data_IF_145241967289
#
_entry.id   IF_145241967289
#
_cell.length_a   1.000
_cell.length_b   1.000
_cell.length_c   1.000
_cell.angle_alpha   90.00
_cell.angle_beta   90.00
_cell.angle_gamma   90.00
#
_symmetry.space_group_name_H-M   'P 1'
#
loop_
_entity.id
_entity.type
_entity.pdbx_description
1 polymer ?
#
# COMPACT_ATOMS: atom_id res chain seq x y z
N UNK A 1 9.25 -13.22 42.48
CA UNK A 1 10.02 -14.09 40.90
C UNK A 1 9.48 -13.50 40.06
N UNK A 2 10.20 -12.96 39.13
CA UNK A 2 9.66 -12.87 37.56
C UNK A 2 9.77 -13.90 36.91
N UNK A 3 8.65 -14.76 36.48
CA UNK A 3 8.53 -16.07 35.34
C UNK A 3 10.00 -16.02 34.47
N UNK A 4 10.26 -15.56 33.86
CA UNK A 4 11.12 -15.29 32.71
C UNK A 4 13.50 -15.37 33.85
N UNK A 5 12.91 -15.45 34.80
CA UNK A 5 14.22 -15.75 35.54
C UNK A 5 14.28 -17.09 36.10
N UNK A 6 13.22 -17.55 36.29
CA UNK A 6 13.05 -19.23 36.63
C UNK A 6 12.85 -20.54 35.16
N UNK A 7 12.51 -19.90 34.56
CA UNK A 7 12.02 -20.83 33.51
C UNK A 7 12.15 -20.43 31.79
N UNK A 8 12.11 -21.55 31.39
CA UNK A 8 11.82 -21.16 29.77
C UNK A 8 11.07 -20.10 29.17
N UNK A 9 11.89 -19.54 28.67
CA UNK A 9 11.09 -18.17 27.86
C UNK A 9 11.21 -17.88 26.24
N UNK A 10 10.30 -17.62 25.11
CA UNK A 10 11.15 -17.98 23.74
C UNK A 10 11.23 -16.64 23.27
N UNK A 11 11.45 -15.86 24.31
CA UNK A 11 12.27 -14.48 24.02
C UNK A 11 11.66 -13.27 22.47
N UNK A 12 10.61 -13.26 22.56
CA UNK A 12 9.50 -12.58 21.60
C UNK A 12 10.24 -11.31 21.82
N UNK A 13 10.70 -10.54 20.50
CA UNK A 13 10.33 -9.39 20.14
C UNK A 13 9.72 -8.68 19.15
N UNK A 14 9.36 -7.46 19.08
CA UNK A 14 8.35 -6.93 17.92
C UNK A 14 9.78 -6.14 16.74
N UNK A 15 9.76 -6.71 15.48
CA UNK A 15 11.01 -5.85 14.79
C UNK A 15 10.40 -4.77 14.16
N UNK A 16 9.27 -4.48 13.94
CA UNK A 16 8.92 -3.29 13.32
C UNK A 16 8.55 -1.82 14.26
N UNK A 17 8.86 -2.13 15.65
CA UNK A 17 8.73 -1.42 16.52
C UNK A 17 9.72 -0.33 16.69
N UNK A 18 9.36 1.02 16.51
CA UNK A 18 9.85 2.54 16.89
C UNK A 18 9.79 2.78 18.33
N UNK A 19 11.51 2.81 18.63
CA UNK A 19 11.50 3.10 20.16
C UNK A 19 10.63 1.96 21.10
N UNK A 20 10.76 2.80 22.56
CA UNK A 20 10.56 2.02 24.05
C UNK A 20 9.02 1.54 23.68
N UNK A 21 8.88 -0.25 23.60
CA UNK A 21 7.11 -0.49 23.70
C UNK A 21 6.88 -0.26 25.15
N UNK A 22 5.79 0.14 25.51
CA UNK A 22 5.29 -0.51 27.02
C UNK A 22 4.45 -2.02 26.62
N UNK A 23 4.74 -2.39 27.58
CA UNK A 23 4.68 -4.64 27.61
C UNK A 23 4.14 -4.41 29.04
N UNK A 24 3.33 -5.11 28.70
CA UNK A 24 2.52 -5.86 30.11
C UNK A 24 2.20 -7.08 29.65
N UNK A 25 3.40 -8.39 30.18
CA UNK A 25 3.32 -10.11 30.35
C UNK A 25 2.65 -10.61 31.51
N UNK A 26 1.39 -11.29 31.35
CA UNK A 26 0.82 -12.13 32.08
C UNK A 26 1.44 -13.71 31.74
N UNK A 27 1.68 -14.28 32.82
CA UNK A 27 1.74 -15.79 32.23
C UNK A 27 0.42 -16.75 32.98
N UNK A 28 0.40 -17.93 32.55
CA UNK A 28 -0.58 -19.24 32.82
C UNK A 28 -0.04 -20.37 32.07
N UNK A 29 0.08 -20.94 33.44
CA UNK A 29 0.64 -22.62 32.72
C UNK A 29 -0.43 -23.45 33.01
N UNK A 30 -0.70 -24.84 32.24
CA UNK A 30 -1.89 -25.78 32.23
C UNK A 30 -1.06 -27.02 32.10
N UNK A 31 -1.18 -28.10 33.29
CA UNK A 31 -1.11 -29.22 32.23
C UNK A 31 -1.43 -30.14 31.94
N UNK A 32 -1.54 -30.81 30.27
CA UNK A 32 -2.78 -31.47 29.79
C UNK A 32 -2.54 -32.90 30.26
N UNK A 33 -3.89 -33.32 30.99
CA UNK A 33 -4.16 -34.51 30.95
C UNK A 33 -4.06 -35.87 30.32
N UNK A 34 -4.05 -35.12 29.34
CA UNK A 34 -4.28 -36.48 27.71
C UNK A 34 -2.75 -36.15 27.22
N UNK A 35 -2.09 -35.44 27.42
CA UNK A 35 -0.55 -35.14 26.69
C UNK A 35 0.86 -35.51 28.20
N UNK A 36 0.20 -35.52 28.96
CA UNK A 36 1.13 -35.29 30.12
C UNK A 36 2.62 -33.89 29.99
N UNK A 37 2.16 -33.42 28.96
CA UNK A 37 2.54 -31.57 28.22
C UNK A 37 2.52 -30.85 29.27
N UNK A 38 3.01 -29.81 29.76
CA UNK A 38 3.34 -27.94 30.23
C UNK A 38 2.85 -27.32 29.20
N UNK A 39 1.03 -26.52 28.74
CA UNK A 39 1.23 -25.58 27.81
C UNK A 39 1.33 -24.76 29.11
N UNK A 40 2.18 -23.44 28.81
CA UNK A 40 2.34 -22.22 28.99
C UNK A 40 1.47 -20.94 27.82
N UNK A 41 0.62 -20.23 28.90
CA UNK A 41 0.19 -19.48 27.89
C UNK A 41 0.67 -18.30 28.13
N UNK A 42 1.07 -17.13 27.37
CA UNK A 42 1.39 -15.83 27.31
C UNK A 42 1.02 -14.81 27.10
N UNK A 43 0.45 -13.89 27.88
CA UNK A 43 -0.49 -12.65 27.26
C UNK A 43 0.69 -11.30 27.41
N UNK A 44 0.36 -10.65 26.60
CA UNK A 44 1.08 -9.86 26.26
C UNK A 44 0.38 -8.23 25.64
N UNK A 45 -0.04 -7.57 26.48
CA UNK A 45 -0.29 -6.14 26.20
C UNK A 45 0.48 -5.21 25.47
N UNK A 46 0.59 -4.88 24.44
CA UNK A 46 2.07 -3.89 23.79
C UNK A 46 0.86 -2.47 23.68
N UNK A 47 1.64 -1.93 24.04
CA UNK A 47 1.60 -0.29 23.50
C UNK A 47 3.00 0.56 22.71
N UNK A 48 2.81 1.23 21.31
CA UNK A 48 3.71 1.69 21.21
C UNK A 48 3.64 2.45 19.63
N UNK A 49 4.85 2.67 18.88
CA UNK A 49 4.73 2.76 17.66
C UNK A 49 5.47 2.00 16.27
N UNK A 50 4.98 1.93 15.37
CA UNK A 50 5.17 0.63 14.16
C UNK A 50 5.49 1.29 13.07
N UNK A 51 6.80 1.37 12.46
CA UNK A 51 7.41 1.74 10.77
C UNK A 51 6.30 0.42 10.18
N UNK A 52 5.98 1.32 9.07
CA UNK A 52 5.65 0.48 8.12
C UNK A 52 5.82 1.34 6.66
N UNK A 53 6.17 0.76 5.72
CA UNK A 53 6.15 1.09 4.30
C UNK A 53 5.03 1.08 3.56
N UNK A 54 4.64 2.10 3.00
CA UNK A 54 3.39 2.85 2.48
C UNK A 54 3.50 3.24 1.08
N UNK A 55 2.66 2.32 0.69
CA UNK A 55 2.54 1.96 -1.04
C UNK A 55 1.35 3.04 -2.07
N UNK A 56 2.11 4.00 -2.14
CA UNK A 56 1.32 4.52 -3.18
C UNK A 56 0.78 4.74 -4.73
N UNK A 57 1.39 4.01 -5.14
CA UNK A 57 1.04 3.35 -6.95
C UNK A 57 -0.12 3.61 -7.02
N UNK A 58 -1.49 3.32 -6.37
CA UNK A 58 -3.12 3.36 -6.83
C UNK A 58 -3.50 4.41 -5.82
N UNK A 59 -2.76 5.73 -5.31
CA UNK A 59 -2.95 6.62 -5.20
C UNK A 59 -4.05 7.12 -5.87
N UNK A 60 -5.88 7.75 -5.44
CA UNK A 60 -5.77 7.99 -3.77
C UNK A 60 -6.89 6.66 -3.50
N UNK A 61 -6.96 5.44 -4.36
CA UNK A 61 -7.40 4.63 -4.44
C UNK A 61 -6.90 3.24 -3.83
N UNK A 62 -5.99 3.22 -3.14
CA UNK A 62 -5.02 2.78 -2.33
C UNK A 62 -5.07 1.84 -1.60
N UNK A 63 -4.90 0.45 -1.01
CA UNK A 63 -5.04 -0.04 0.07
C UNK A 63 -3.62 -0.52 0.57
N UNK A 64 -3.71 0.45 2.50
CA UNK A 64 -2.45 0.14 2.60
C UNK A 64 -2.39 -1.35 4.04
N UNK A 65 -1.30 -2.11 3.96
CA UNK A 65 -1.01 -3.24 4.83
C UNK A 65 -0.03 -2.34 5.70
N UNK A 66 -0.98 -2.99 7.09
CA UNK A 66 -0.05 -2.15 8.38
C UNK A 66 -0.08 -3.88 9.48
N UNK A 67 1.31 -3.83 9.42
CA UNK A 67 1.82 -5.05 9.51
C UNK A 67 2.60 -5.32 10.97
N UNK A 68 2.46 -6.27 11.94
CA UNK A 68 2.85 -6.15 13.33
C UNK A 68 3.94 -7.48 13.05
N UNK A 69 5.22 -7.28 13.01
CA UNK A 69 6.72 -8.58 12.94
C UNK A 69 7.09 -8.96 14.16
N UNK A 70 6.24 -10.25 14.48
CA UNK A 70 7.00 -11.03 16.00
C UNK A 70 8.18 -11.95 15.86
N UNK A 71 9.16 -11.86 16.24
CA UNK A 71 10.45 -12.58 16.03
C UNK A 71 10.62 -13.35 17.85
N UNK A 72 11.56 -14.11 17.54
CA UNK A 72 12.20 -14.96 18.42
C UNK A 72 13.73 -14.81 18.62
N UNK A 73 14.90 -14.22 19.31
CA UNK A 73 15.80 -14.14 19.49
C UNK A 73 16.24 -16.04 19.12
N UNK A 74 15.63 -16.68 19.64
CA UNK A 74 16.25 -17.88 19.06
C UNK A 74 15.81 -18.48 17.60
N UNK A 75 16.59 -19.12 17.09
CA UNK A 75 16.72 -19.58 15.60
C UNK A 75 15.64 -21.02 16.04
N UNK A 76 15.40 -21.28 14.43
CA UNK A 76 14.22 -22.52 13.79
C UNK A 76 14.34 -23.75 14.50
N UNK A 77 15.33 -23.93 14.76
CA UNK A 77 15.78 -25.52 15.39
C UNK A 77 14.73 -25.34 17.02
N UNK A 78 15.53 -24.05 17.56
CA UNK A 78 14.78 -24.04 19.17
C UNK A 78 13.39 -23.66 19.31
N UNK A 79 13.11 -22.61 18.65
CA UNK A 79 11.75 -21.62 18.57
C UNK A 79 11.34 -21.86 16.73
N UNK A 80 9.59 -22.39 16.67
CA UNK A 80 9.23 -21.73 15.52
C UNK A 80 8.11 -21.34 16.06
N UNK A 81 7.28 -19.94 15.16
CA UNK A 81 6.67 -19.26 15.17
C UNK A 81 5.56 -19.72 14.50
N UNK A 82 3.93 -20.19 15.16
CA UNK A 82 2.75 -20.08 14.41
C UNK A 82 2.22 -19.66 14.80
N UNK A 83 0.94 -19.36 13.54
CA UNK A 83 -0.75 -18.89 13.92
C UNK A 83 -1.30 -19.80 14.37
N UNK A 84 -2.55 -19.37 15.29
CA UNK A 84 -3.27 -20.39 16.04
C UNK A 84 -4.11 -21.06 14.66
N UNK A 85 -4.39 -21.88 14.88
CA UNK A 85 -5.24 -22.40 13.65
C UNK A 85 -6.81 -23.18 14.32
N UNK A 86 -6.65 -22.70 15.49
CA UNK A 86 -8.22 -22.72 15.78
C UNK A 86 -8.97 -20.83 16.66
N UNK A 87 -7.99 -20.32 16.36
CA UNK A 87 -8.42 -18.74 16.98
C UNK A 87 -8.40 -17.96 15.55
N UNK A 88 -9.07 -17.15 15.34
CA UNK A 88 -9.09 -16.05 14.27
C UNK A 88 -8.70 -14.59 15.03
N UNK A 89 -7.23 -14.36 14.38
CA UNK A 89 -7.39 -12.70 15.04
C UNK A 89 -7.92 -12.06 14.38
N UNK A 90 -8.43 -10.58 14.78
CA UNK A 90 -9.19 -9.65 14.62
C UNK A 90 -8.89 -7.91 15.06
N UNK A 91 -9.43 -7.53 14.56
CA UNK A 91 -9.56 -5.84 14.69
C UNK A 91 -10.53 -5.21 15.12
N UNK A 92 -10.24 -4.78 16.49
CA UNK A 92 -11.34 -3.93 16.95
C UNK A 92 -11.70 -1.96 15.81
N UNK A 93 -12.52 -2.08 15.24
CA UNK A 93 -13.00 -1.03 14.42
C UNK A 93 -13.01 0.21 15.47
N UNK A 94 -13.90 -0.02 16.31
CA UNK A 94 -14.50 1.02 16.91
C UNK A 94 -13.69 1.56 18.03
N UNK A 95 -12.23 1.38 18.16
CA UNK A 95 -10.89 1.95 18.25
C UNK A 95 -10.27 2.95 17.60
N UNK A 96 -10.69 3.04 16.02
CA UNK A 96 -9.91 3.53 15.10
C UNK A 96 -10.34 4.99 15.51
N UNK A 97 -9.37 5.97 15.15
CA UNK A 97 -9.85 7.19 14.95
C UNK A 97 -9.60 7.69 13.89
N UNK A 98 -8.68 7.66 12.97
CA UNK A 98 -8.93 8.17 11.45
C UNK A 98 -9.83 7.78 10.65
N UNK A 99 -11.49 7.30 11.26
CA UNK A 99 -12.21 6.71 10.37
C UNK A 99 -12.98 7.22 8.85
N UNK A 100 -12.74 8.68 9.02
CA UNK A 100 -12.79 9.57 8.11
C UNK A 100 -11.86 9.86 6.98
N UNK A 101 -10.84 9.58 7.35
CA UNK A 101 -9.53 9.05 5.99
C UNK A 101 -9.58 7.82 5.76
N UNK A 102 -9.86 6.64 6.70
CA UNK A 102 -9.05 5.12 6.07
C UNK A 102 -10.67 4.63 6.84
N UNK A 103 -10.44 3.22 6.05
CA UNK A 103 -11.94 2.45 6.31
C UNK A 103 -10.84 0.83 6.61
N UNK A 104 -10.70 0.59 7.68
CA UNK A 104 -10.59 -0.91 7.79
C UNK A 104 -11.36 -2.26 7.72
N UNK A 105 -10.36 -3.14 7.30
CA UNK A 105 -10.87 -4.44 6.96
C UNK A 105 -10.83 -5.08 8.03
N UNK A 106 -11.88 -6.08 8.75
CA UNK A 106 -12.08 -6.59 9.88
C UNK A 106 -11.17 -8.28 9.53
N UNK A 107 -10.68 -8.40 8.61
CA UNK A 107 -10.06 -9.73 8.47
C UNK A 107 -8.35 -9.50 9.28
N UNK A 108 -7.86 -10.49 9.41
CA UNK A 108 -6.10 -10.43 9.64
C UNK A 108 -5.87 -11.55 9.15
N UNK A 109 -4.54 -11.09 8.01
CA UNK A 109 -3.62 -11.92 7.24
C UNK A 109 -2.50 -12.01 7.82
N UNK A 110 -2.07 -13.45 8.38
CA UNK A 110 -0.73 -14.15 9.21
C UNK A 110 -0.09 -14.73 8.23
N UNK A 111 1.35 -14.13 7.92
CA UNK A 111 2.30 -14.48 7.31
C UNK A 111 3.71 -15.09 8.36
N UNK A 112 3.89 -16.45 7.77
CA UNK A 112 5.36 -16.92 8.51
C UNK A 112 6.44 -16.52 7.99
N UNK A 113 7.18 -15.96 8.13
CA UNK A 113 8.73 -15.35 7.37
C UNK A 113 10.25 -16.46 7.89
N UNK A 114 11.25 -16.51 7.42
CA UNK A 114 12.25 -16.95 8.03
C UNK A 114 13.22 -16.14 7.51
N UNK A 115 14.08 -15.28 9.10
CA UNK A 115 15.09 -14.17 8.35
C UNK A 115 16.45 -15.09 8.41
N UNK A 116 17.13 -15.34 7.78
CA UNK A 116 19.13 -15.36 7.73
C UNK A 116 19.80 -14.95 8.76
N UNK A 117 20.71 -15.29 9.40
CA UNK A 117 21.20 -15.28 10.45
C UNK A 117 22.40 -13.52 9.67
N UNK A 118 22.77 -14.02 8.75
CA UNK A 118 24.03 -12.33 8.38
C UNK A 118 23.45 -11.26 8.09
N UNK A 119 21.77 -10.77 8.40
CA UNK A 119 21.36 -9.60 8.39
C UNK A 119 21.42 -8.78 10.25
N UNK A 120 22.19 -9.40 10.94
CA UNK A 120 22.31 -9.28 12.03
C UNK A 120 24.14 -9.61 12.77
N UNK A 121 24.90 -9.38 11.79
CA UNK A 121 26.24 -9.43 12.48
C UNK A 121 26.66 -7.71 12.00
N UNK A 122 26.92 -7.32 13.71
CA UNK A 122 27.02 -6.06 13.51
C UNK A 122 28.52 -5.70 13.00
N UNK A 123 29.12 -4.92 12.07
CA UNK A 123 30.08 -4.70 11.73
C UNK A 123 31.67 -4.63 12.32
N UNK A 124 31.33 -5.05 14.11
CA UNK A 124 32.33 -4.69 15.09
C UNK A 124 32.65 -6.00 15.16
N UNK A 125 32.40 -7.37 14.59
CA UNK A 125 32.84 -8.99 14.65
C UNK A 125 34.27 -8.89 14.23
N UNK A 126 34.22 -8.39 13.01
CA UNK A 126 35.50 -8.21 12.38
C UNK A 126 36.85 -8.19 12.65
N UNK A 127 37.14 -8.07 13.89
CA UNK A 127 38.78 -7.41 14.53
C UNK A 127 39.49 -9.15 14.72
N UNK A 128 38.54 -10.37 14.69
CA UNK A 128 39.71 -11.91 15.03
C UNK A 128 39.37 -12.16 13.41
N UNK A 129 39.84 -11.82 12.28
CA UNK A 129 40.79 -12.55 11.48
C UNK A 129 42.09 -13.15 11.63
N UNK A 130 41.76 -14.20 12.62
CA UNK A 130 43.86 -14.62 12.82
C UNK A 130 44.48 -15.07 11.98
N UNK A 131 45.25 -14.58 11.37
CA UNK A 131 46.25 -14.56 10.36
C UNK A 131 46.56 -15.80 10.06
N UNK A 132 46.51 -16.69 8.61
CA UNK A 132 46.84 -17.57 8.73
C UNK A 132 47.55 -17.50 6.91
N UNK A 133 49.29 -17.63 7.51
CA UNK A 133 49.98 -18.02 6.02
C UNK A 133 50.48 -19.83 6.11
N UNK A 134 49.69 -20.15 5.39
CA UNK A 134 50.20 -21.38 4.92
C UNK A 134 50.05 -21.87 3.96
N UNK A 135 50.76 -22.18 2.41
CA UNK A 135 49.84 -23.09 1.40
C UNK A 135 50.06 -24.37 1.59
N UNK A 136 49.13 -25.42 0.64
CA UNK A 136 49.33 -26.95 1.23
C UNK A 136 48.00 -27.15 0.76
N UNK A 137 47.64 -27.93 0.05
CA UNK A 137 46.75 -28.87 -0.31
C UNK A 137 46.32 -30.44 0.31
N UNK A 138 45.66 -29.99 1.55
CA UNK A 138 45.17 -31.30 2.35
C UNK A 138 43.85 -31.25 2.34
N UNK A 139 42.84 -32.25 1.69
CA UNK A 139 41.71 -32.31 1.79
C UNK A 139 40.77 -32.99 2.85
N UNK A 140 40.25 -31.92 3.13
CA UNK A 140 39.86 -32.41 4.81
C UNK A 140 38.55 -32.28 4.30
N UNK A 141 37.48 -33.34 4.76
CA UNK A 141 36.08 -32.75 4.61
C UNK A 141 35.13 -32.36 5.66
N UNK A 142 35.84 -31.71 6.48
CA UNK A 142 35.31 -31.40 7.08
C UNK A 142 35.55 -29.34 7.62
N UNK A 143 35.20 -28.91 5.97
CA UNK A 143 34.33 -27.82 5.34
C UNK A 143 33.42 -27.83 6.25
N UNK A 144 33.59 -26.52 7.47
CA UNK A 144 32.41 -26.09 8.35
C UNK A 144 31.20 -26.04 7.52
N UNK A 145 30.43 -26.94 7.81
CA UNK A 145 29.27 -26.68 7.34
C UNK A 145 28.20 -25.66 7.97
N UNK A 146 28.66 -24.75 7.56
CA UNK A 146 27.83 -23.27 7.89
C UNK A 146 26.47 -23.56 7.70
N UNK A 147 25.88 -24.31 8.30
CA UNK A 147 24.35 -24.13 8.54
C UNK A 147 23.32 -23.36 8.56
N UNK A 148 22.88 -22.41 7.16
CA UNK A 148 22.70 -21.55 7.32
C UNK A 148 21.31 -21.62 8.51
N UNK A 149 21.54 -20.68 9.04
CA UNK A 149 20.51 -20.54 10.84
C UNK A 149 19.60 -19.47 10.65
N UNK A 150 18.17 -19.78 10.56
CA UNK A 150 17.01 -19.03 10.28
C UNK A 150 16.10 -18.88 11.39
N UNK A 151 15.51 -17.56 11.51
CA UNK A 151 14.67 -17.33 13.04
C UNK A 151 13.01 -17.10 12.11
N UNK A 152 12.64 -17.51 13.20
CA UNK A 152 10.85 -17.41 12.40
C UNK A 152 10.24 -16.30 13.08
N UNK A 153 10.05 -15.60 12.39
CA UNK A 153 8.91 -14.03 12.09
C UNK A 153 7.60 -14.49 11.79
N UNK A 154 6.72 -14.39 12.69
CA UNK A 154 5.11 -14.30 12.39
C UNK A 154 4.88 -12.86 11.88
N UNK A 155 4.37 -12.33 10.83
CA UNK A 155 3.94 -11.04 10.68
C UNK A 155 2.51 -11.06 10.63
N UNK A 156 1.49 -10.59 11.27
CA UNK A 156 0.29 -10.15 11.12
C UNK A 156 0.02 -8.94 10.58
N UNK A 157 -0.93 -9.14 9.35
CA UNK A 157 -1.34 -7.51 8.53
C UNK A 157 -2.69 -7.19 8.16
N UNK A 158 -2.93 -5.91 8.86
CA UNK A 158 -4.11 -5.37 8.68
C UNK A 158 -4.78 -4.96 7.63
N UNK A 159 -5.29 -4.10 7.31
CA UNK A 159 -5.76 -3.92 5.79
C UNK A 159 -6.15 -2.74 6.34
N UNK A 160 -6.04 -1.21 5.69
CA UNK A 160 -6.86 -0.37 5.55
C UNK A 160 -6.81 0.22 4.00
N UNK A 161 -8.21 0.78 3.85
CA UNK A 161 -8.14 1.29 2.37
C UNK A 161 -8.62 2.61 2.51
N UNK A 162 -7.86 3.65 1.70
CA UNK A 162 -8.37 5.05 1.52
C UNK A 162 -9.74 5.55 1.21
N UNK A 163 -10.52 6.82 2.04
CA UNK A 163 -11.27 7.52 1.90
C UNK A 163 -10.85 8.14 0.36
N UNK A 164 -11.09 8.04 -1.02
CA UNK A 164 -10.74 8.55 -2.45
C UNK A 164 -11.56 9.41 -2.87
N UNK A 165 -12.65 9.87 -2.09
CA UNK A 165 -13.46 10.56 -2.47
C UNK A 165 -13.38 11.89 -2.89
N UNK A 166 -12.45 12.67 -1.83
CA UNK A 166 -12.30 14.02 -1.71
C UNK A 166 -11.21 14.09 -3.34
N UNK A 167 -10.07 13.54 -3.92
CA UNK A 167 -9.54 13.43 -4.34
C UNK A 167 -9.52 12.90 -5.69
N UNK A 168 -11.28 12.60 -6.30
CA UNK A 168 -11.57 12.27 -7.25
C UNK A 168 -12.00 13.80 -7.61
N UNK A 169 -13.03 14.34 -6.56
CA UNK A 169 -13.39 15.77 -6.92
C UNK A 169 -12.42 16.89 -7.26
N UNK A 170 -11.97 16.91 -6.13
CA UNK A 170 -10.83 18.07 -6.13
C UNK A 170 -9.65 17.64 -7.18
N UNK A 171 -9.21 16.66 -7.01
CA UNK A 171 -8.05 16.14 -7.90
C UNK A 171 -8.12 15.96 -9.77
N UNK A 172 -8.83 14.61 -10.13
CA UNK A 172 -8.85 14.38 -10.81
C UNK A 172 -10.19 15.60 -11.63
N UNK A 173 -10.77 15.35 -11.34
CA UNK A 173 -12.61 16.07 -11.60
C UNK A 173 -11.84 17.43 -12.10
N UNK A 174 -11.01 18.34 -11.54
CA UNK A 174 -10.12 19.80 -11.68
C UNK A 174 -9.60 19.59 -12.97
N UNK A 175 -8.66 18.95 -13.12
CA UNK A 175 -7.57 18.51 -13.99
C UNK A 175 -8.51 18.15 -15.54
N UNK A 176 -9.62 17.26 -15.05
CA UNK A 176 -10.67 17.27 -16.17
C UNK A 176 -11.17 18.49 -17.14
N UNK A 177 -12.03 19.36 -16.16
CA UNK A 177 -12.62 20.69 -16.03
C UNK A 177 -11.04 21.81 -17.08
N UNK A 178 -10.07 21.60 -16.44
CA UNK A 178 -8.99 22.90 -16.92
C UNK A 178 -8.97 21.77 -18.65
N UNK A 179 -8.44 20.48 -19.35
CA UNK A 179 -8.43 19.89 -20.19
C UNK A 179 -9.47 20.27 -21.20
N UNK A 180 -10.91 20.30 -20.78
CA UNK A 180 -12.10 20.20 -21.40
C UNK A 180 -11.90 22.15 -22.18
N UNK A 181 -11.55 22.81 -20.85
CA UNK A 181 -11.68 24.99 -21.32
C UNK A 181 -10.32 24.45 -22.67
N UNK A 182 -9.35 24.00 -22.75
CA UNK A 182 -8.81 23.77 -23.79
C UNK A 182 -9.17 23.93 -25.47
N UNK A 183 -10.41 22.92 -24.82
CA UNK A 183 -11.39 23.01 -26.99
C UNK A 183 -11.64 24.19 -27.14
N UNK A 184 -12.46 24.85 -25.92
CA UNK A 184 -13.02 26.57 -26.25
C UNK A 184 -12.03 27.47 -27.15
N UNK A 185 -10.58 27.25 -27.07
CA UNK A 185 -9.60 27.86 -28.17
C UNK A 185 -9.55 28.04 -29.33
N UNK A 186 -10.88 26.87 -29.89
CA UNK A 186 -10.71 26.57 -31.31
C UNK A 186 -12.02 27.84 -31.43
N UNK A 187 -12.65 27.68 -30.87
CA UNK A 187 -13.84 29.18 -31.29
C UNK A 187 -13.24 30.47 -31.31
N UNK A 188 -11.97 30.75 -31.09
CA UNK A 188 -11.06 32.03 -31.38
C UNK A 188 -10.45 32.20 -33.18
N UNK A 189 -10.72 32.42 -33.86
CA UNK A 189 -10.59 32.60 -35.20
C UNK A 189 -8.47 32.92 -35.63
N UNK A 190 -7.94 31.06 -36.65
CA UNK A 190 -6.97 31.09 -36.54
C UNK A 190 -6.16 32.24 -36.93
N UNK A 191 -6.73 33.76 -37.81
CA UNK A 191 -5.92 34.54 -38.05
C UNK A 191 -5.50 35.49 -36.35
N UNK A 192 -5.48 34.98 -35.29
CA UNK A 192 -5.52 35.74 -33.69
C UNK A 192 -4.59 34.56 -33.04
N UNK A 193 -3.54 34.31 -34.13
CA UNK A 193 -3.04 33.39 -33.48
C UNK A 193 -2.03 33.81 -31.77
N UNK A 194 -1.73 34.57 -31.73
CA UNK A 194 -1.73 35.53 -30.32
C UNK A 194 -2.20 35.03 -29.38
N UNK A 195 -3.45 36.01 -29.86
CA UNK A 195 -4.75 35.17 -27.91
C UNK A 195 -4.74 34.07 -28.33
N UNK A 196 -4.57 32.80 -29.43
CA UNK A 196 -4.82 31.15 -28.87
C UNK A 196 -3.13 30.60 -28.03
N UNK A 197 -2.27 31.38 -28.44
CA UNK A 197 -1.19 30.96 -27.68
C UNK A 197 -1.03 31.54 -26.48
N UNK A 198 -1.77 32.52 -26.13
CA UNK A 198 -1.32 33.45 -24.56
C UNK A 198 -2.36 32.28 -23.63
N UNK A 199 -3.68 32.13 -24.12
CA UNK A 199 -4.40 31.10 -23.46
C UNK A 199 -4.18 29.69 -23.52
N UNK A 200 -3.20 29.30 -24.75
CA UNK A 200 -2.47 27.55 -24.04
C UNK A 200 -1.50 27.68 -22.73
N UNK A 201 -1.04 28.96 -23.28
CA UNK A 201 0.37 29.12 -22.05
C UNK A 201 -0.37 29.44 -20.97
N UNK A 202 -1.54 29.88 -20.92
CA UNK A 202 -2.45 30.34 -19.52
C UNK A 202 -3.02 28.51 -18.52
N UNK A 203 -3.35 28.35 -19.74
CA UNK A 203 -4.00 26.70 -19.21
C UNK A 203 -2.73 26.15 -19.12
N UNK A 204 -1.44 26.52 -19.62
CA UNK A 204 -0.70 24.92 -19.03
C UNK A 204 0.17 25.43 -17.75
N UNK A 205 0.16 26.60 -17.71
CA UNK A 205 0.75 27.24 -15.98
C UNK A 205 -0.12 26.60 -15.11
N UNK A 206 -1.51 26.95 -15.48
CA UNK A 206 -2.77 26.63 -14.41
C UNK A 206 -2.72 25.13 -14.06
N UNK A 207 -2.24 24.01 -15.14
CA UNK A 207 -2.61 22.71 -15.21
C UNK A 207 -0.88 22.30 -14.23
N UNK A 208 0.21 22.86 -14.59
CA UNK A 208 1.12 22.62 -14.02
C UNK A 208 1.31 23.21 -12.58
N UNK A 209 0.90 24.22 -12.28
CA UNK A 209 0.67 24.72 -10.87
C UNK A 209 -0.52 23.98 -9.80
N UNK A 210 -1.82 23.28 -10.94
CA UNK A 210 -2.31 22.52 -10.26
C UNK A 210 -1.64 21.25 -9.48
N UNK A 211 -0.79 20.45 -10.53
CA UNK A 211 -0.06 19.21 -10.14
C UNK A 211 0.58 19.47 -8.78
N UNK A 212 1.26 20.93 -8.78
CA UNK A 212 2.30 20.92 -7.64
C UNK A 212 1.72 21.43 -6.34
N UNK A 213 0.61 21.94 -6.68
CA UNK A 213 -1.06 22.38 -5.22
C UNK A 213 -0.85 20.30 -5.16
N UNK A 214 -1.23 19.41 -5.82
CA UNK A 214 -1.91 18.35 -5.18
C UNK A 214 -0.26 17.63 -4.48
N UNK A 215 0.37 17.92 -5.06
CA UNK A 215 1.53 17.35 -4.78
C UNK A 215 1.90 17.61 -3.42
N UNK A 216 1.63 18.31 -3.15
CA UNK A 216 1.68 18.65 -1.10
C UNK A 216 1.30 18.12 -0.70
N UNK A 217 0.19 17.51 -0.54
CA UNK A 217 -0.73 16.39 0.05
C UNK A 217 -0.19 14.85 0.16
N UNK A 218 0.88 14.85 -0.58
CA UNK A 218 1.86 13.64 -1.07
C UNK A 218 2.90 13.95 -0.50
N UNK A 219 3.79 12.73 0.67
CA UNK A 219 5.13 12.85 0.30
C UNK A 219 5.93 12.78 -0.69
N UNK A 220 7.21 13.62 -0.87
CA UNK A 220 8.00 12.84 -2.21
C UNK A 220 8.42 11.40 -2.48
N UNK A 221 7.63 10.83 -3.25
CA UNK A 221 8.38 9.22 -3.52
C UNK A 221 9.07 9.49 -4.79
N UNK A 222 10.05 8.63 -5.21
CA UNK A 222 10.40 8.61 -6.55
C UNK A 222 9.94 8.09 -7.72
N UNK A 223 8.98 7.21 -7.36
CA UNK A 223 7.58 6.84 -8.55
C UNK A 223 6.57 7.65 -8.41
N UNK A 224 6.10 7.36 -9.58
CA UNK A 224 4.69 7.84 -10.08
C UNK A 224 3.31 7.46 -9.43
N UNK A 225 2.18 8.47 -9.24
CA UNK A 225 1.24 7.71 -8.51
C UNK A 225 0.02 7.95 -9.84
N UNK A 226 -0.87 7.13 -9.31
CA UNK A 226 -1.92 6.76 -10.72
C UNK A 226 -2.86 8.16 -10.85
N UNK A 227 -2.79 9.05 -9.98
CA UNK A 227 -3.45 10.67 -10.18
C UNK A 227 -2.29 11.85 -11.28
N UNK A 228 -1.06 11.31 -10.96
CA UNK A 228 0.08 12.18 -11.23
C UNK A 228 0.32 11.74 -12.70
N UNK A 229 0.09 9.96 -13.13
CA UNK A 229 0.14 9.29 -14.20
C UNK A 229 -1.33 10.45 -14.94
N UNK A 230 -2.58 10.79 -14.73
CA UNK A 230 -3.32 11.23 -15.44
C UNK A 230 -2.67 12.82 -15.57
N UNK A 231 -2.15 13.70 -13.95
CA UNK A 231 -2.11 14.83 -14.47
C UNK A 231 -1.13 15.48 -15.43
N UNK A 232 -0.15 14.36 -15.74
CA UNK A 232 1.45 14.62 -16.81
C UNK A 232 0.31 13.91 -18.25
N UNK A 233 -0.51 13.01 -18.20
CA UNK A 233 -1.06 12.83 -19.23
C UNK A 233 -2.11 13.87 -20.26
N UNK A 234 -3.00 14.50 -19.38
CA UNK A 234 -3.41 15.67 -19.09
C UNK A 234 -3.10 17.04 -19.93
N UNK A 235 -1.46 17.45 -19.03
CA UNK A 235 -0.38 18.17 -19.37
C UNK A 235 -0.01 17.88 -21.28
N UNK A 236 0.31 16.57 -20.98
CA UNK A 236 0.87 16.34 -22.68
C UNK A 236 -0.30 16.32 -23.51
N UNK A 237 -1.97 16.02 -23.37
CA UNK A 237 -2.54 16.80 -24.72
C UNK A 237 -2.60 18.18 -24.95
N UNK A 238 -2.63 18.95 -23.12
CA UNK A 238 -2.15 20.65 -23.53
C UNK A 238 -1.06 21.15 -24.69
N UNK A 239 0.10 19.85 -24.15
CA UNK A 239 0.99 20.18 -24.99
C UNK A 239 0.50 20.32 -26.82
N UNK A 240 0.71 19.15 -26.83
CA UNK A 240 0.28 18.92 -28.10
C UNK A 240 -1.06 19.89 -28.81
N UNK A 241 -1.70 20.29 -28.19
CA UNK A 241 -3.11 21.10 -28.62
C UNK A 241 -2.04 22.59 -28.30
N UNK A 242 -1.36 22.83 -27.64
CA UNK A 242 -0.11 24.39 -27.52
C UNK A 242 0.40 24.52 -29.23
N UNK A 243 1.00 23.11 -29.24
CA UNK A 243 1.59 22.91 -30.52
C UNK A 243 0.96 23.00 -31.92
N UNK A 244 0.21 22.46 -32.16
CA UNK A 244 -1.20 22.53 -33.25
C UNK A 244 -1.63 24.25 -33.42
N UNK A 245 -1.69 24.79 -32.22
CA UNK A 245 -2.24 26.23 -32.30
C UNK A 245 -0.97 26.77 -33.01
N UNK A 246 0.66 26.80 -32.28
CA UNK A 246 1.79 26.75 -32.71
C UNK A 246 1.64 27.18 -34.64
N UNK A 247 1.31 25.60 -34.39
CA UNK A 247 1.35 25.03 -36.12
C UNK A 247 0.50 26.05 -37.34
N UNK A 248 -0.64 26.04 -36.57
CA UNK A 248 -1.76 26.85 -37.37
C UNK A 248 -1.41 28.54 -37.75
N UNK A 249 -0.93 29.17 -36.67
CA UNK A 249 -0.57 30.34 -36.16
C UNK A 249 0.57 30.75 -36.88
N UNK A 250 1.64 29.97 -37.22
CA UNK A 250 3.07 29.78 -38.06
C UNK A 250 2.73 29.53 -39.71
N UNK A 251 1.89 28.71 -39.71
CA UNK A 251 1.31 28.47 -41.45
C UNK A 251 0.46 29.44 -41.38
N UNK A 252 -0.13 30.22 -41.62
CA UNK A 252 -0.98 31.69 -41.57
C UNK A 252 -0.15 32.67 -41.76
N UNK A 253 0.91 32.90 -40.73
CA UNK A 253 2.11 33.91 -41.22
C UNK A 253 2.77 34.03 -42.24
N UNK A 254 3.38 32.57 -42.59
CA UNK A 254 4.07 32.45 -44.09
C UNK A 254 3.27 32.58 -44.90
N UNK A 255 2.07 32.07 -45.27
CA UNK A 255 1.73 32.33 -46.11
C UNK A 255 0.66 33.51 -46.75
N UNK A 256 0.55 33.91 -45.56
CA UNK A 256 -0.56 35.43 -45.55
C UNK A 256 -0.08 36.41 -44.87
N UNK A 257 1.24 36.79 -45.76
CA UNK A 257 2.35 38.28 -44.72
C UNK A 257 1.26 39.50 -45.19
N UNK A 258 -0.21 39.71 -46.06
CA UNK A 258 -0.52 40.72 -45.81
C UNK A 258 -2.32 40.63 -44.79
N UNK A 259 -1.99 41.43 -43.73
CA UNK A 259 -3.38 41.01 -42.68
C UNK A 259 -4.42 40.65 -42.72
N UNK A 260 -4.97 41.69 -44.50
CA UNK A 260 -6.39 41.95 -44.71
C UNK A 260 -6.56 41.03 -45.52
N UNK A 261 -6.44 40.10 -46.02
CA UNK A 261 -6.89 39.23 -46.72
C UNK A 261 -7.69 37.93 -45.87
N UNK A 262 -8.86 37.89 -46.11
CA UNK A 262 -9.21 36.49 -44.99
C UNK A 262 -8.75 35.42 -45.26
N UNK A 263 -8.81 34.48 -44.19
CA UNK A 263 -8.09 33.30 -44.38
C UNK A 263 -8.71 32.01 -44.81
N UNK A 264 -7.34 31.82 -45.78
CA UNK A 264 -8.22 30.46 -47.15
C UNK A 264 -9.10 29.75 -46.70
N UNK A 265 -9.91 29.42 -46.84
CA UNK A 265 -10.61 28.48 -46.31
C UNK A 265 -10.73 27.22 -45.77
N UNK A 266 -9.28 26.82 -46.69
CA UNK A 266 -8.63 25.64 -46.47
C UNK A 266 -8.11 25.39 -45.22
N UNK A 267 -7.89 26.62 -43.99
CA UNK A 267 -7.13 26.52 -42.49
C UNK A 267 -8.01 26.29 -41.71
N UNK A 268 -9.45 27.30 -42.19
CA UNK A 268 -10.24 26.92 -40.86
C UNK A 268 -11.46 25.78 -41.12
N UNK A 269 -11.25 24.91 -42.32
CA UNK A 269 -11.95 23.26 -42.71
C UNK A 269 -10.31 22.51 -41.98
N UNK A 270 -9.47 22.84 -42.39
CA UNK A 270 -8.45 22.13 -41.36
C UNK A 270 -8.42 22.18 -39.87
N UNK A 271 -8.79 23.36 -39.27
CA UNK A 271 -9.08 23.51 -37.89
C UNK A 271 -10.25 22.53 -37.06
N UNK A 272 -11.42 22.99 -38.19
CA UNK A 272 -12.47 22.16 -38.39
C UNK A 272 -12.23 20.03 -38.17
N UNK A 273 -11.63 20.18 -38.96
CA UNK A 273 -11.09 18.52 -38.46
C UNK A 273 -10.30 18.30 -37.70
N UNK A 274 -9.71 19.01 -37.49
CA UNK A 274 -8.87 18.54 -36.08
C UNK A 274 -9.06 18.94 -34.94
N UNK A 275 -10.24 19.75 -34.92
CA UNK A 275 -11.27 20.17 -33.25
C UNK A 275 -12.12 18.54 -33.23
N UNK A 276 -12.53 18.04 -33.81
CA UNK A 276 -13.26 16.74 -34.29
C UNK A 276 -12.23 15.32 -33.75
N UNK A 277 -11.32 15.25 -34.19
CA UNK A 277 -10.29 14.48 -34.22
C UNK A 277 -9.75 14.60 -32.64
N UNK A 278 -9.59 16.00 -32.41
CA UNK A 278 -8.85 16.05 -30.83
C UNK A 278 -9.88 15.34 -30.16
N UNK A 279 -11.67 15.80 -30.59
CA UNK A 279 -12.48 15.80 -29.34
C UNK A 279 -12.89 14.05 -29.17
N UNK A 280 -12.58 13.42 -30.81
CA UNK A 280 -12.86 12.27 -30.47
C UNK A 280 -11.82 11.38 -29.96
N UNK A 281 -10.13 11.31 -29.70
CA UNK A 281 -9.18 11.04 -29.26
C UNK A 281 -8.95 11.17 -27.82
N UNK A 282 -10.14 12.67 -27.27
CA UNK A 282 -9.73 12.89 -25.54
C UNK A 282 -11.32 12.01 -25.49
N UNK A 283 -12.37 11.51 -26.04
CA UNK A 283 -13.29 11.09 -25.26
C UNK A 283 -12.60 9.75 -25.40
N UNK A 284 -11.86 9.39 -26.22
CA UNK A 284 -11.56 7.80 -26.23
C UNK A 284 -10.46 7.63 -24.85
N UNK A 285 -9.78 8.56 -24.64
CA UNK A 285 -8.76 8.20 -24.22
C UNK A 285 -9.19 8.21 -21.89
N UNK A 286 -10.07 9.14 -22.36
CA UNK A 286 -10.80 9.53 -21.28
C UNK A 286 -11.64 8.57 -21.24
N UNK A 287 -12.66 7.63 -21.86
CA UNK A 287 -13.13 6.01 -21.77
C UNK A 287 -12.10 5.34 -21.29
N UNK A 288 -11.13 4.62 -22.01
CA UNK A 288 -10.70 3.82 -21.51
C UNK A 288 -9.69 4.07 -20.21
N UNK A 289 -9.28 5.05 -19.80
CA UNK A 289 -8.53 5.81 -18.37
C UNK A 289 -9.68 5.27 -17.39
N UNK A 290 -10.79 6.13 -17.76
CA UNK A 290 -12.07 5.77 -16.95
C UNK A 290 -12.00 4.08 -16.25
N UNK A 291 -12.25 3.37 -17.35
CA UNK A 291 -12.31 2.17 -17.32
C UNK A 291 -11.35 1.28 -16.27
N UNK A 292 -10.23 1.79 -16.67
CA UNK A 292 -8.86 1.74 -15.77
C UNK A 292 -8.69 2.19 -14.46
N UNK A 293 -8.80 3.30 -14.31
CA UNK A 293 -8.70 4.04 -13.04
C UNK A 293 -9.92 3.44 -11.83
N UNK A 294 -11.51 2.99 -12.63
CA UNK A 294 -12.49 2.97 -11.76
C UNK A 294 -12.23 0.92 -11.48
N UNK A 295 -11.69 0.35 -12.86
CA UNK A 295 -12.02 -1.20 -12.50
C UNK A 295 -11.07 -1.90 -11.86
N UNK A 296 -9.38 -0.98 -12.13
CA UNK A 296 -8.63 -2.05 -10.93
C UNK A 296 -8.66 -1.70 -9.74
N UNK A 297 -9.12 -0.40 -8.85
CA UNK A 297 -8.82 -0.86 -7.94
C UNK A 297 -10.07 -1.41 -6.91
N UNK A 298 -11.12 -1.32 -8.10
CA UNK A 298 -12.47 -1.95 -7.36
C UNK A 298 -12.14 -3.29 -6.96
N UNK A 299 -11.85 -3.72 -8.57
CA UNK A 299 -11.48 -5.56 -8.06
C UNK A 299 -10.79 -5.60 -6.90
N UNK A 300 -9.45 -5.40 -6.78
CA UNK A 300 -8.96 -5.44 -5.27
C UNK A 300 -9.62 -4.89 -4.16
N UNK A 301 -10.36 -3.89 -3.94
CA UNK A 301 -11.35 -3.74 -3.28
C UNK A 301 -12.51 -4.83 -3.15
N UNK A 302 -12.69 -5.20 -3.73
CA UNK A 302 -13.42 -6.55 -4.12
C UNK A 302 -13.00 -7.27 -3.18
N UNK A 303 -11.95 -7.83 -4.04
CA UNK A 303 -11.47 -9.12 -3.51
C UNK A 303 -11.36 -9.13 -1.63
N UNK A 304 -10.89 -7.97 -1.29
CA UNK A 304 -10.32 -7.76 0.34
C UNK A 304 -11.80 -7.97 1.01
N UNK A 305 -12.89 -7.48 0.23
CA UNK A 305 -14.45 -7.93 1.20
C UNK A 305 -14.81 -8.90 1.20
N UNK A 306 -14.44 -9.63 -0.29
CA UNK A 306 -14.97 -11.35 0.18
C UNK A 306 -13.90 -11.89 1.31
N UNK A 307 -13.03 -11.80 1.39
CA UNK A 307 -12.36 -12.13 2.47
C UNK A 307 -13.18 -11.72 3.90
N UNK A 308 -13.33 -10.52 3.84
CA UNK A 308 -13.47 -9.87 5.12
C UNK A 308 -15.17 -10.70 5.54
N UNK A 309 -15.47 -11.25 4.56
CA UNK A 309 -16.95 -12.25 4.30
C UNK A 309 -16.53 -12.98 4.89
N UNK A 310 -15.70 -13.76 4.47
CA UNK A 310 -15.14 -15.32 4.34
C UNK A 310 -14.94 -15.06 5.94
N UNK A 311 -13.32 -14.16 6.86
CA UNK A 311 -13.56 -13.81 8.04
C UNK A 311 -14.98 -14.05 9.31
N UNK A 312 -15.53 -13.03 8.72
CA UNK A 312 -16.68 -12.93 9.20
C UNK A 312 -17.73 -14.15 9.74
N UNK A 313 -17.71 -15.05 8.75
CA UNK A 313 -18.21 -16.49 8.80
C UNK A 313 -17.43 -17.24 9.90
N UNK A 314 -15.91 -17.54 9.83
CA UNK A 314 -15.39 -18.14 10.46
C UNK A 314 -15.31 -17.85 12.31
N UNK A 315 -15.47 -16.46 12.10
CA UNK A 315 -15.46 -16.10 13.77
C UNK A 315 -17.17 -16.15 14.56
N UNK A 316 -17.88 -16.16 13.49
CA UNK A 316 -19.40 -16.85 13.81
C UNK A 316 -19.56 -18.31 14.03
N UNK A 317 -18.43 -18.82 13.05
CA UNK A 317 -18.33 -20.74 13.14
C UNK A 317 -17.80 -20.49 15.03
N UNK A 318 -16.61 -20.25 14.99
CA UNK A 318 -16.11 -20.45 16.42
C UNK A 318 -17.01 -20.02 16.97
N UNK A 319 -17.33 -18.87 17.75
CA UNK A 319 -18.42 -18.92 18.58
C UNK A 319 -19.70 -19.31 18.77
N UNK A 320 -19.93 -20.30 18.01
CA UNK A 320 -21.08 -21.29 18.14
C UNK A 320 -20.41 -22.80 18.74
N UNK A 321 -19.05 -23.06 18.38
CA UNK A 321 -18.17 -23.97 18.97
C UNK A 321 -17.86 -23.58 20.32
N UNK A 322 -17.69 -22.53 20.95
CA UNK A 322 -17.27 -22.05 22.38
C UNK A 322 -18.24 -22.21 23.01
N UNK A 323 -19.66 -21.70 22.34
CA UNK A 323 -20.76 -21.80 22.85
C UNK A 323 -21.56 -23.44 23.61
N UNK A 324 -21.06 -23.74 22.43
CA UNK A 324 -21.37 -25.75 22.33
C UNK A 324 -20.29 -26.21 23.38
N UNK A 325 -19.08 -25.99 23.60
CA UNK A 325 -18.37 -26.56 24.61
C UNK A 325 -18.64 -25.85 26.26
N UNK A 326 -19.00 -24.52 26.16
CA UNK A 326 -19.35 -24.04 27.53
C UNK A 326 -20.46 -24.61 27.88
N UNK A 327 -21.42 -25.33 27.56
CA UNK A 327 -23.03 -25.91 27.51
C UNK A 327 -22.59 -27.40 28.08
N UNK A 328 -21.92 -27.65 27.02
CA UNK A 328 -21.63 -28.74 27.58
C UNK A 328 -21.22 -29.29 29.14
N UNK A 329 -19.86 -28.51 29.49
CA UNK A 329 -19.38 -28.00 30.56
C UNK A 329 -20.23 -27.84 31.35
N UNK A 330 -21.30 -26.58 31.33
CA UNK A 330 -22.38 -26.68 32.24
C UNK A 330 -22.86 -27.93 32.78
N UNK A 331 -23.39 -28.93 31.71
CA UNK A 331 -24.37 -30.26 32.07
C UNK A 331 -23.42 -30.97 32.74
N UNK A 332 -22.27 -31.12 32.79
CA UNK A 332 -21.31 -31.79 34.00
C UNK A 332 -21.10 -30.90 35.21
N UNK A 333 -22.25 -31.87 35.95
CA UNK A 333 -22.61 -31.24 37.40
C UNK A 333 -21.06 -31.52 38.38
N UNK A 334 -20.25 -31.01 39.14
CA UNK A 334 -19.95 -32.15 40.26
C UNK A 334 -20.42 -32.95 41.12
N UNK A 335 -20.14 -33.68 40.81
CA UNK A 335 -20.74 -34.76 41.97
C UNK A 335 -19.70 -33.99 42.94
N UNK A 336 -20.79 -33.70 44.28
CA UNK A 336 -20.23 -33.20 45.17
C UNK A 336 -20.27 -34.79 45.96
N UNK A 337 -18.90 -35.11 46.26
CA UNK A 337 -18.84 -36.37 47.33
C UNK A 337 -18.95 -35.74 48.59
N UNK A 338 -20.28 -35.98 49.16
CA UNK A 338 -20.14 -35.28 50.65
C UNK A 338 -19.85 -36.59 51.14
N UNK A 339 -19.06 -36.34 52.53
CA UNK A 339 -18.31 -36.80 53.56
C UNK A 339 -17.32 -37.96 53.76
#
# INVERSE_FOLDING_TARGET
MKYAETNWHPQLYVENALGDLKEQIRYSARKSKIDSQIYIREYRDIKGLFWEKLELHHFPSDVQDLSISIGSMFYNDKVILIADPNYSSGVNREAFVDQQEWSLYEHVDTQQRYIKEFLFREDNDDEEEEEDKGNGEDDNPNAINNKERYRSILTVTCHAARRSNYFYWNGYWLIFLITIVSFCIFSIPPNLAANRLQICCTLLLTSITFRWTVNRSLPTISYLTTMDKYAIMCLFILVILSIWHAIIGGLIFYNTPDSRVTPASRFVHLDQYVLYLSIGIFILIHVILFIWLFCVPLKHRRQLKEKDIQYRRLISEEGHLIKKKSQRKSDYIPISIQN
#
